data_IF_442849838491
#
_entry.id   IF_442849838491
#
_cell.length_a   1.000
_cell.length_b   1.000
_cell.length_c   1.000
_cell.angle_alpha   90.00
_cell.angle_beta   90.00
_cell.angle_gamma   90.00
#
_symmetry.space_group_name_H-M   'P 1'
#
loop_
_entity.id
_entity.type
_entity.pdbx_description
1 polymer ?
#
# COMPACT_ATOMS: atom_id res chain seq x y z
N UNK A 1 11.02 -5.59 -10.26
CA UNK A 1 10.82 -6.48 -11.05
C UNK A 1 9.53 -5.94 -11.37
N UNK A 2 7.94 -5.68 -11.04
CA UNK A 2 7.26 -5.12 -11.74
C UNK A 2 7.25 -4.06 -12.27
N UNK A 3 7.66 -2.84 -11.01
CA UNK A 3 7.83 -1.97 -11.00
C UNK A 3 9.18 -0.91 -12.17
N UNK A 4 10.44 -1.95 -12.07
CA UNK A 4 11.69 -1.36 -12.16
C UNK A 4 11.65 -1.58 -13.92
N UNK A 5 10.91 -2.93 -14.67
CA UNK A 5 11.02 -3.10 -16.27
C UNK A 5 9.45 -2.45 -16.16
N UNK A 6 8.59 -2.30 -16.04
CA UNK A 6 6.90 -2.03 -16.86
C UNK A 6 6.48 -0.61 -16.39
N UNK A 7 7.49 0.43 -16.76
CA UNK A 7 7.43 2.58 -16.25
C UNK A 7 6.15 2.80 -16.65
N UNK A 8 4.93 2.19 -17.30
CA UNK A 8 4.09 3.00 -18.06
C UNK A 8 3.16 1.84 -17.82
N UNK A 9 3.27 0.56 -17.28
CA UNK A 9 2.14 -0.20 -16.99
C UNK A 9 1.57 0.02 -15.36
N UNK A 10 0.11 0.15 -15.67
CA UNK A 10 -0.49 -0.04 -14.51
C UNK A 10 -0.94 -1.44 -13.79
N UNK A 11 -0.27 -2.05 -12.40
CA UNK A 11 -1.01 -3.35 -12.14
C UNK A 11 -1.76 -3.48 -11.48
N UNK A 12 -2.51 -4.28 -11.25
CA UNK A 12 -3.96 -4.86 -9.98
C UNK A 12 -3.38 -6.42 -9.67
N UNK A 13 -2.93 -6.62 -8.40
CA UNK A 13 -2.98 -7.71 -7.74
C UNK A 13 -3.54 -8.09 -6.60
N UNK A 14 -3.96 -9.28 -7.06
CA UNK A 14 -5.10 -9.87 -6.30
C UNK A 14 -4.42 -10.61 -5.46
N UNK A 15 -4.57 -10.65 -4.10
CA UNK A 15 -4.05 -11.60 -2.81
C UNK A 15 -4.63 -11.58 -1.70
N UNK A 16 -4.61 -12.64 -0.75
CA UNK A 16 -5.28 -13.07 0.67
C UNK A 16 -4.11 -13.03 1.53
N UNK A 17 -3.10 -13.17 0.81
CA UNK A 17 -1.82 -12.78 1.85
C UNK A 17 -1.79 -11.70 2.68
N UNK A 18 -1.30 -11.74 3.90
CA UNK A 18 -1.40 -10.48 4.85
C UNK A 18 0.19 -10.19 4.38
N UNK A 19 0.17 -8.73 4.42
CA UNK A 19 1.00 -7.48 3.84
C UNK A 19 1.68 -7.49 2.57
N UNK A 20 0.79 -8.49 1.91
CA UNK A 20 0.99 -8.33 0.22
C UNK A 20 0.35 -6.92 -0.15
N UNK A 21 -0.60 -5.88 0.48
CA UNK A 21 -1.03 -4.78 0.14
C UNK A 21 -0.21 -3.36 0.66
N UNK A 22 0.88 -4.02 1.74
CA UNK A 22 1.65 -2.71 1.94
C UNK A 22 2.92 -1.85 1.23
N UNK A 23 2.90 -2.64 0.02
CA UNK A 23 3.94 -2.54 -1.46
C UNK A 23 2.91 -1.56 -2.52
N UNK A 24 1.16 -1.17 -1.74
CA UNK A 24 0.13 -0.87 -3.03
C UNK A 24 0.17 0.33 -3.13
N UNK A 25 -0.25 1.20 -3.81
CA UNK A 25 -0.15 3.02 -4.40
C UNK A 25 -1.52 3.11 -3.36
N UNK A 26 -2.38 2.27 -4.03
CA UNK A 26 -3.52 2.18 -3.76
C UNK A 26 -4.38 1.08 -3.66
N UNK A 27 -5.09 0.74 -2.46
CA UNK A 27 -5.60 -0.47 -2.24
C UNK A 27 -7.18 0.03 -2.47
N UNK A 28 -7.62 -1.00 -3.20
CA UNK A 28 -9.21 -1.65 -3.32
C UNK A 28 -9.92 -2.59 -2.40
N UNK A 29 -10.92 -2.47 -2.22
CA UNK A 29 -11.45 -3.43 -0.81
C UNK A 29 -12.66 -3.28 -1.37
N UNK A 30 -13.08 -4.90 -1.58
CA UNK A 30 -14.66 -4.91 -2.48
C UNK A 30 -15.43 -5.12 -0.88
N UNK A 31 -16.36 -5.76 -1.05
CA UNK A 31 -17.52 -5.63 0.34
C UNK A 31 -18.85 -5.76 -0.44
N UNK A 32 -19.75 -6.87 0.68
CA UNK A 32 -21.04 -7.23 -0.07
C UNK A 32 -21.95 -6.39 1.34
N UNK A 33 -22.85 -5.54 0.64
CA UNK A 33 -23.33 -4.36 1.77
C UNK A 33 -24.79 -4.55 1.12
N UNK A 34 -25.97 -4.53 2.14
CA UNK A 34 -27.46 -4.70 1.77
C UNK A 34 -27.28 -5.21 0.22
N UNK A 35 -27.03 -6.81 0.04
CA UNK A 35 -27.12 -7.39 -0.73
C UNK A 35 -26.45 -6.81 -2.30
N UNK A 36 -25.44 -5.47 -2.25
CA UNK A 36 -25.06 -5.04 -3.39
C UNK A 36 -23.40 -5.36 -3.39
N UNK A 37 -22.57 -5.49 -4.36
CA UNK A 37 -20.96 -5.50 -4.19
C UNK A 37 -20.63 -4.56 -4.93
N UNK A 38 -19.79 -4.07 -3.50
CA UNK A 38 -19.20 -2.21 -3.18
C UNK A 38 -17.96 -2.62 -3.45
N UNK A 39 -16.79 -1.57 -3.72
CA UNK A 39 -16.09 -1.15 -3.90
C UNK A 39 -15.24 0.38 -2.87
N UNK A 40 -14.73 -0.25 -2.08
CA UNK A 40 -13.99 0.52 -1.80
C UNK A 40 -12.03 1.39 -2.08
N UNK A 41 -12.03 2.10 -2.17
CA UNK A 41 -10.14 3.01 -2.56
C UNK A 41 -9.79 3.86 -1.08
N UNK A 42 -8.79 3.44 -1.18
CA UNK A 42 -7.88 4.18 -0.25
C UNK A 42 -6.58 4.07 -0.54
N UNK A 43 -6.15 5.48 -0.71
CA UNK A 43 -4.61 5.78 -1.24
C UNK A 43 -3.70 5.83 0.15
N UNK A 44 -2.72 4.71 -0.01
CA UNK A 44 -1.56 4.41 1.01
C UNK A 44 -0.91 5.67 0.99
N UNK A 45 -0.98 6.59 2.10
CA UNK A 45 -0.06 7.75 2.41
C UNK A 45 0.97 6.76 2.86
N UNK A 46 2.52 6.75 2.17
CA UNK A 46 3.41 6.29 2.66
C UNK A 46 4.47 7.55 3.28
N UNK A 47 3.72 7.85 4.95
CA UNK A 47 4.46 8.49 5.50
C UNK A 47 5.90 8.82 5.72
N UNK A 48 6.78 9.40 4.95
CA UNK A 48 8.09 9.27 4.91
C UNK A 48 8.09 9.34 6.39
N UNK A 49 9.00 8.38 6.59
CA UNK A 49 9.50 8.39 7.79
C UNK A 49 10.12 10.12 8.41
N UNK A 50 10.16 11.00 8.92
CA UNK A 50 10.23 11.80 9.58
C UNK A 50 11.95 11.76 9.98
N UNK A 51 13.04 12.24 9.29
CA UNK A 51 14.71 11.71 9.69
C UNK A 51 14.90 12.09 11.48
N UNK A 52 13.97 12.28 12.15
CA UNK A 52 14.36 12.81 13.57
C UNK A 52 14.23 11.44 14.39
N UNK A 53 13.84 10.09 13.92
CA UNK A 53 14.36 9.18 14.88
C UNK A 53 15.75 8.24 14.40
N UNK A 54 16.24 8.98 13.53
CA UNK A 54 18.21 8.54 13.63
C UNK A 54 19.14 9.07 14.33
N UNK A 55 18.53 10.25 14.74
CA UNK A 55 19.77 11.31 15.81
C UNK A 55 19.98 10.90 16.91
N UNK A 56 18.90 9.90 17.94
CA UNK A 56 19.08 9.48 19.05
C UNK A 56 19.42 8.48 19.07
N UNK A 57 20.58 7.77 18.82
CA UNK A 57 21.18 6.52 19.58
C UNK A 57 23.05 6.29 18.90
N UNK A 58 23.30 7.79 18.99
CA UNK A 58 24.78 8.06 19.46
C UNK A 58 25.46 8.53 20.63
N UNK A 59 24.78 8.90 21.60
CA UNK A 59 25.00 9.10 22.82
C UNK A 59 24.50 8.67 24.39
N UNK A 60 24.39 6.96 24.33
CA UNK A 60 24.59 6.49 25.12
C UNK A 60 25.03 5.11 24.90
#
# INVERSE_FOLDING_TARGET
MLRSHFLHSQFIVVSLKDGMFNNANVLFRTKFVDGMSTVQRSVQHVVPRPLSSLDNKRNH
#
